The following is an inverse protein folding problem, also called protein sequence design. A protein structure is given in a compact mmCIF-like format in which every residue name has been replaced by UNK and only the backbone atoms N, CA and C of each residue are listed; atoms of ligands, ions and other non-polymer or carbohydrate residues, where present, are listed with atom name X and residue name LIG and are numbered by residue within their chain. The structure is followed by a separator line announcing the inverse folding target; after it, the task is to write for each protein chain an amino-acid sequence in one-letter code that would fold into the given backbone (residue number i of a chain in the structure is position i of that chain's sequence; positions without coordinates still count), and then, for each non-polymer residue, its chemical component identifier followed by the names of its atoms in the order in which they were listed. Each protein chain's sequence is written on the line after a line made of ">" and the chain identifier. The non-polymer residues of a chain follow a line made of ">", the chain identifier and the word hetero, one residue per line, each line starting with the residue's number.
data_IF_675702453459
#
_entry.id   IF_675702453459
#
_cell.length_a   1.000
_cell.length_b   1.000
_cell.length_c   1.000
_cell.angle_alpha   90.00
_cell.angle_beta   90.00
_cell.angle_gamma   90.00
#
_symmetry.space_group_name_H-M   'P 1'
#
loop_
_entity.id
_entity.type
_entity.pdbx_description
1 polymer ?
#
# COMPACT_ATOMS: atom_id res chain seq x y z
N UNK A 1 -27.42 -34.50 15.52
CA UNK A 1 -26.82 -32.89 15.26
C UNK A 1 -25.68 -32.90 14.06
N UNK A 2 -25.97 -31.81 13.23
CA UNK A 2 -25.89 -31.35 12.68
C UNK A 2 -24.55 -30.58 12.78
N UNK A 3 -23.85 -31.00 12.24
CA UNK A 3 -22.17 -30.54 12.59
C UNK A 3 -22.39 -28.83 11.18
N UNK A 4 -22.33 -27.73 11.84
CA UNK A 4 -22.69 -26.81 11.07
C UNK A 4 -21.22 -26.32 9.93
N UNK A 5 -21.05 -26.07 9.16
CA UNK A 5 -20.21 -25.86 7.92
C UNK A 5 -19.31 -24.67 8.76
N UNK A 6 -18.45 -24.30 9.04
CA UNK A 6 -17.53 -22.99 9.54
C UNK A 6 -17.78 -22.70 7.82
N UNK A 7 -17.96 -21.66 7.72
CA UNK A 7 -18.58 -20.74 6.61
C UNK A 7 -16.51 -19.93 6.67
N UNK A 8 -16.22 -20.68 5.33
CA UNK A 8 -14.57 -20.32 4.90
C UNK A 8 -14.66 -19.12 3.97
N UNK A 9 -14.10 -18.47 5.61
CA UNK A 9 -13.59 -17.15 5.30
C UNK A 9 -12.56 -17.21 4.26
N UNK A 10 -12.73 -16.05 3.24
CA UNK A 10 -11.82 -16.22 2.34
C UNK A 10 -9.77 -16.00 3.10
N UNK A 11 -9.13 -16.86 2.42
CA UNK A 11 -8.00 -16.58 3.47
C UNK A 11 -7.68 -14.81 2.86
N UNK A 12 -6.64 -14.41 4.39
CA UNK A 12 -6.53 -13.27 4.58
C UNK A 12 -5.56 -12.67 3.46
N UNK A 13 -5.52 -11.56 2.36
CA UNK A 13 -4.60 -10.95 1.93
C UNK A 13 -3.94 -9.37 2.41
N UNK A 14 -2.87 -9.93 2.47
CA UNK A 14 -1.94 -8.88 3.40
C UNK A 14 -1.31 -7.80 2.44
N UNK A 15 -1.78 -6.62 2.39
CA UNK A 15 -1.70 -5.18 1.72
C UNK A 15 -1.11 -4.34 2.33
N UNK A 16 0.44 -4.09 1.46
CA UNK A 16 0.97 -3.03 2.03
C UNK A 16 0.83 -2.05 1.03
N UNK A 17 0.99 -0.78 1.77
CA UNK A 17 0.70 0.56 1.17
C UNK A 17 1.90 1.32 0.88
N UNK A 18 1.69 1.33 -0.64
CA UNK A 18 3.72 2.43 -0.79
C UNK A 18 3.04 3.90 -1.43
N UNK A 19 3.75 4.48 -0.65
CA UNK A 19 3.95 6.41 -1.20
C UNK A 19 4.93 7.37 -1.61
N UNK A 20 4.51 7.44 -2.58
CA UNK A 20 5.64 8.44 -3.04
C UNK A 20 5.09 9.92 -3.39
N UNK A 21 6.43 10.96 -3.14
CA UNK A 21 6.42 11.88 -3.28
C UNK A 21 7.47 12.59 -4.20
N UNK A 22 7.36 13.61 -5.16
CA UNK A 22 9.02 13.80 -4.98
C UNK A 22 8.70 15.40 -4.69
N UNK A 23 9.41 16.01 -4.52
CA UNK A 23 9.88 17.89 -4.05
C UNK A 23 10.43 18.45 -5.72
N UNK A 24 9.87 19.59 -6.36
CA UNK A 24 9.60 20.64 -5.22
C UNK A 24 8.42 21.37 -5.67
N UNK A 25 7.97 21.60 -6.63
CA UNK A 25 6.70 22.12 -7.13
C UNK A 25 4.80 21.54 -6.79
N UNK A 26 4.53 22.46 -5.90
CA UNK A 26 3.30 22.13 -5.95
C UNK A 26 3.14 21.36 -4.16
N UNK A 27 3.61 21.77 -3.26
CA UNK A 27 3.57 21.57 -1.97
C UNK A 27 2.84 21.60 -1.14
N UNK A 28 1.39 22.58 -1.81
CA UNK A 28 0.23 23.00 -0.89
C UNK A 28 -0.74 22.65 -0.66
N UNK A 29 -0.66 21.74 -1.74
CA UNK A 29 -2.01 21.07 -2.77
C UNK A 29 -2.62 20.02 -1.08
N UNK A 30 -2.69 19.75 -0.69
CA UNK A 30 -3.17 18.85 0.66
C UNK A 30 -3.34 17.48 -0.01
N UNK A 31 -3.99 17.47 -1.19
CA UNK A 31 -4.62 15.98 -1.85
C UNK A 31 -3.31 15.59 -2.32
N UNK A 32 -1.68 16.17 -2.47
CA UNK A 32 -0.75 15.28 -2.74
C UNK A 32 0.07 15.01 -1.67
N UNK A 33 -0.23 14.55 -0.78
CA UNK A 33 0.84 14.77 0.52
C UNK A 33 0.80 13.09 1.02
N UNK A 34 1.90 12.47 1.57
CA UNK A 34 2.48 11.09 1.40
C UNK A 34 1.16 10.41 2.43
N UNK A 35 -0.16 11.51 3.92
CA UNK A 35 -0.29 10.77 4.23
C UNK A 35 -2.08 10.72 3.67
N UNK A 36 -2.36 11.61 3.11
CA UNK A 36 -3.55 11.33 1.95
C UNK A 36 -3.34 10.18 0.97
N UNK A 37 -2.28 9.95 0.72
CA UNK A 37 -2.27 8.88 -0.16
C UNK A 37 -2.24 7.68 0.59
N UNK A 38 -1.89 7.26 1.64
CA UNK A 38 -1.95 6.59 2.84
C UNK A 38 -3.48 6.29 3.32
N UNK A 39 -3.91 7.74 3.67
CA UNK A 39 -5.20 7.34 3.99
C UNK A 39 -6.37 7.05 3.06
N UNK A 40 -5.84 7.51 1.98
CA UNK A 40 -7.21 7.03 0.50
C UNK A 40 -6.88 5.03 0.45
N UNK A 41 -5.79 4.90 0.58
CA UNK A 41 -5.24 3.20 0.48
C UNK A 41 -5.57 2.68 1.80
N UNK A 42 -5.60 3.29 2.99
CA UNK A 42 -5.91 2.60 4.06
C UNK A 42 -7.82 2.31 3.75
N UNK A 43 -8.25 3.18 3.42
CA UNK A 43 -9.91 3.24 3.25
C UNK A 43 -10.62 2.47 2.17
N UNK A 44 -9.40 1.91 0.86
CA UNK A 44 -9.63 1.25 0.15
C UNK A 44 -9.71 -0.17 0.31
N UNK A 45 -8.55 -0.36 1.59
CA UNK A 45 -7.96 -1.59 1.85
C UNK A 45 -9.16 -2.27 2.69
N UNK A 46 -9.80 -1.36 3.99
CA UNK A 46 -11.15 -1.25 4.38
C UNK A 46 -12.49 -1.66 3.79
N UNK A 47 -12.57 -0.95 2.55
CA UNK A 47 -13.48 -1.34 1.67
C UNK A 47 -13.46 -2.84 1.37
N UNK A 48 -12.33 -3.12 0.70
CA UNK A 48 -12.06 -4.84 0.72
C UNK A 48 -12.02 -6.00 1.74
N UNK A 49 -12.61 -5.21 2.78
CA UNK A 49 -12.49 -6.72 3.68
C UNK A 49 -13.34 -7.59 3.58
N UNK A 50 -14.66 -7.36 2.84
CA UNK A 50 -15.18 -8.89 2.83
C UNK A 50 -14.90 -9.71 1.56
N UNK A 51 -13.50 -8.88 1.12
CA UNK A 51 -12.73 -10.22 0.51
C UNK A 51 -11.70 -10.85 1.25
N UNK A 52 -11.42 -10.24 2.55
CA UNK A 52 -10.54 -10.65 3.57
C UNK A 52 -8.99 -9.98 3.26
N UNK A 53 -9.26 -8.62 2.56
CA UNK A 53 -8.00 -7.76 2.49
C UNK A 53 -7.95 -6.92 3.96
N UNK A 54 -7.03 -7.06 4.15
CA UNK A 54 -6.26 -6.45 5.42
C UNK A 54 -4.56 -5.52 5.45
N UNK A 55 -5.00 -4.30 5.68
CA UNK A 55 -4.48 -3.01 5.44
C UNK A 55 -2.42 -3.70 6.78
N UNK A 56 -1.21 -3.84 6.08
CA UNK A 56 -0.29 -4.20 6.93
C UNK A 56 0.27 -2.57 7.52
N UNK A 57 0.64 -2.59 8.94
CA UNK A 57 1.00 -1.46 9.77
C UNK A 57 2.22 -0.71 9.33
N UNK A 58 3.11 -1.97 8.23
CA UNK A 58 4.41 -1.11 8.02
C UNK A 58 4.01 0.09 6.92
N UNK A 59 5.10 0.84 7.07
CA UNK A 59 4.79 2.17 5.98
C UNK A 59 6.02 2.31 4.96
N UNK A 60 5.78 2.20 3.76
CA UNK A 60 6.45 2.52 2.82
C UNK A 60 6.46 3.72 1.94
N UNK A 61 7.06 4.65 2.58
CA UNK A 61 6.94 6.29 2.33
C UNK A 61 8.27 6.63 1.94
N UNK A 62 8.35 7.01 0.09
CA UNK A 62 9.63 7.72 -0.24
C UNK A 62 8.80 9.05 -0.14
N UNK A 63 9.38 9.86 0.39
CA UNK A 63 9.39 11.25 0.30
C UNK A 63 10.03 12.28 0.08
N UNK A 64 10.27 12.98 -1.34
CA UNK A 64 11.46 13.51 -1.49
C UNK A 64 12.02 13.46 -2.83
N UNK A 65 11.20 12.07 -3.22
CA UNK A 65 11.95 10.98 -4.68
C UNK A 65 11.44 11.92 -5.72
N UNK A 66 12.15 11.95 -6.58
CA UNK A 66 12.12 12.34 -8.21
C UNK A 66 11.53 11.07 -9.05
N UNK A 67 10.51 10.93 -10.02
CA UNK A 67 10.26 9.80 -10.51
C UNK A 67 11.65 8.90 -11.47
N UNK A 68 12.61 10.42 -11.36
CA UNK A 68 13.83 9.94 -11.95
C UNK A 68 14.98 9.15 -11.46
N UNK A 69 14.75 9.36 -10.13
CA UNK A 69 15.55 9.21 -9.00
C UNK A 69 15.78 7.72 -8.55
N UNK A 70 16.50 6.49 -8.65
CA UNK A 70 16.18 4.90 -8.91
C UNK A 70 16.43 4.73 -7.11
N UNK A 71 17.03 5.31 -6.23
CA UNK A 71 17.46 5.13 -5.06
C UNK A 71 16.17 5.47 -4.38
N UNK A 72 15.14 4.54 -4.33
CA UNK A 72 13.80 4.53 -3.50
C UNK A 72 13.86 3.54 -2.24
N UNK A 73 14.51 3.96 -1.34
CA UNK A 73 14.78 2.76 0.32
C UNK A 73 13.41 2.16 0.52
N UNK A 74 12.32 2.81 0.17
CA UNK A 74 11.02 2.41 0.83
C UNK A 74 10.64 1.44 -0.12
N UNK A 75 10.97 1.80 -1.67
CA UNK A 75 10.33 0.55 -2.45
C UNK A 75 11.29 -0.48 -2.43
N UNK A 76 12.47 -0.77 -2.01
CA UNK A 76 13.49 -1.56 -1.78
C UNK A 76 13.24 -2.84 -0.92
N UNK A 77 12.70 -1.58 0.18
CA UNK A 77 12.08 -2.96 1.36
C UNK A 77 10.76 -3.74 1.06
N UNK A 78 10.35 -2.45 0.69
CA UNK A 78 9.06 -3.07 0.26
C UNK A 78 8.99 -4.40 -0.76
N UNK A 79 9.94 -4.55 -1.87
CA UNK A 79 9.99 -5.60 -2.42
C UNK A 79 10.66 -7.09 -2.08
N UNK A 80 11.61 -6.59 -0.58
CA UNK A 80 12.37 -7.83 -0.02
C UNK A 80 11.27 -7.97 0.95
N UNK A 81 10.38 -7.57 1.33
CA UNK A 81 9.45 -7.53 2.28
C UNK A 81 8.50 -8.67 1.20
N UNK A 82 8.41 -8.60 -0.07
CA UNK A 82 7.13 -8.97 -1.21
C UNK A 82 8.18 -10.90 -1.44
N UNK A 83 9.25 -10.48 -1.49
CA UNK A 83 9.97 -11.87 -1.73
C UNK A 83 10.28 -12.71 -0.81
N UNK A 84 10.31 -11.85 0.54
CA UNK A 84 9.64 -12.91 1.61
C UNK A 84 8.51 -13.39 2.25
N UNK A 85 7.74 -12.92 1.19
CA UNK A 85 6.46 -13.60 1.39
C UNK A 85 5.78 -12.87 2.16
N UNK A 86 5.88 -11.75 2.57
CA UNK A 86 4.58 -11.37 3.96
C UNK A 86 3.71 -10.38 3.17
N UNK A 87 4.03 -9.83 2.11
CA UNK A 87 2.78 -9.03 1.38
C UNK A 87 2.50 -9.73 -0.01
N UNK A 88 1.21 -9.86 0.44
CA UNK A 88 0.28 -10.76 -1.04
C UNK A 88 -0.28 -9.35 -1.70
N UNK A 89 -0.69 -8.22 -1.35
CA UNK A 89 -0.81 -7.28 -2.73
C UNK A 89 -0.35 -5.93 -2.13
N UNK A 90 -0.16 -5.21 -3.26
CA UNK A 90 0.50 -3.67 -3.06
C UNK A 90 -0.58 -2.34 -3.27
N UNK A 91 -0.67 -1.65 -2.76
CA UNK A 91 -1.60 -0.95 -2.68
C UNK A 91 -1.18 0.60 -3.11
N UNK A 92 -1.79 1.31 -4.10
CA UNK A 92 -1.02 2.78 -4.18
C UNK A 92 -1.72 3.49 -4.66
N UNK A 93 -1.89 5.24 -4.49
CA UNK A 93 -2.97 5.76 -4.58
C UNK A 93 -3.04 5.88 -6.34
N UNK A 94 -1.99 6.02 -6.95
CA UNK A 94 -2.02 6.09 -8.68
C UNK A 94 -0.84 5.03 -9.07
N UNK A 95 -0.78 4.28 -10.10
CA UNK A 95 0.18 3.45 -10.65
C UNK A 95 1.59 4.02 -10.83
N UNK A 96 1.33 5.40 -11.16
CA UNK A 96 2.51 6.33 -11.84
C UNK A 96 3.31 6.75 -10.49
N UNK A 97 2.95 6.17 -9.46
CA UNK A 97 3.32 6.34 -7.84
C UNK A 97 4.60 4.89 -7.52
N UNK A 98 4.32 4.11 -8.67
CA UNK A 98 5.62 2.83 -8.67
C UNK A 98 6.20 2.93 -9.68
N UNK A 99 6.33 3.15 -10.87
CA UNK A 99 6.85 3.42 -12.09
C UNK A 99 6.36 5.08 -12.69
N UNK A 100 7.12 5.70 -13.23
CA UNK A 100 7.37 6.81 -14.84
C UNK A 100 7.75 6.06 -15.50
#
# INVERSE_FOLDING_TARGET
>A
MRKNPKRTEPPAVRCAIYTRKSTSEGLDQDFNSLDAQREAAEAYIASQQGAGWVCLPDRYDDGGFTGANIDRPALTRLLVDIEAGKIDAVVVYKVDRLSR
#
